data_IF_751890142966
#
_entry.id   IF_751890142966
#
_cell.length_a   1.000
_cell.length_b   1.000
_cell.length_c   1.000
_cell.angle_alpha   90.00
_cell.angle_beta   90.00
_cell.angle_gamma   90.00
#
_symmetry.space_group_name_H-M   'P 1'
#
loop_
_entity.id
_entity.type
_entity.pdbx_description
1 polymer ?
#
# COMPACT_ATOMS: atom_id res chain seq x y z
N UNK A 1 -8.17 -24.05 12.68
CA UNK A 1 -7.07 -23.24 12.91
C UNK A 1 -7.32 -21.88 11.90
N UNK A 2 -7.25 -20.59 12.43
CA UNK A 2 -7.32 -19.05 11.96
C UNK A 2 -6.45 -19.06 10.57
N UNK A 3 -6.85 -18.70 9.54
CA UNK A 3 -6.12 -18.00 8.69
C UNK A 3 -4.92 -16.90 9.10
N UNK A 4 -5.14 -16.19 9.48
CA UNK A 4 -3.66 -15.71 10.17
C UNK A 4 -2.60 -16.35 10.98
N UNK A 5 -3.15 -17.47 11.58
CA UNK A 5 -2.13 -18.53 12.16
C UNK A 5 -1.47 -19.27 11.20
N UNK A 6 -2.42 -19.39 10.16
CA UNK A 6 -1.78 -20.39 8.84
C UNK A 6 -0.59 -19.48 8.16
N UNK A 7 -0.93 -18.61 7.86
CA UNK A 7 -0.34 -17.45 7.23
C UNK A 7 0.88 -16.99 7.81
N UNK A 8 0.85 -16.94 8.91
CA UNK A 8 1.90 -16.32 10.14
C UNK A 8 2.96 -17.39 10.36
N UNK A 9 2.67 -18.80 10.28
CA UNK A 9 3.35 -19.79 10.58
C UNK A 9 4.03 -20.25 9.33
N UNK A 10 3.38 -20.23 8.18
CA UNK A 10 4.06 -20.70 6.95
C UNK A 10 5.07 -19.51 6.11
N UNK A 11 4.69 -18.23 6.52
CA UNK A 11 5.44 -17.06 5.72
C UNK A 11 6.42 -16.82 6.98
N UNK A 12 6.31 -16.39 8.46
CA UNK A 12 7.24 -16.10 9.08
C UNK A 12 7.31 -17.05 10.18
N UNK A 13 7.12 -18.17 10.40
CA UNK A 13 7.54 -19.35 10.84
C UNK A 13 8.19 -20.29 10.60
N UNK A 14 8.92 -20.34 9.19
CA UNK A 14 9.11 -21.64 8.78
C UNK A 14 10.75 -21.25 9.12
N UNK A 15 11.31 -22.03 9.48
CA UNK A 15 12.79 -22.34 10.49
C UNK A 15 13.43 -22.44 9.53
N UNK A 16 13.60 -22.81 8.31
CA UNK A 16 14.83 -22.85 7.14
C UNK A 16 15.07 -21.47 6.31
N UNK A 17 14.01 -20.03 6.80
CA UNK A 17 14.50 -19.10 6.56
C UNK A 17 15.57 -18.18 7.62
N UNK A 18 15.13 -18.28 9.20
CA UNK A 18 15.39 -17.92 9.91
C UNK A 18 16.43 -18.04 10.76
N UNK A 19 17.60 -16.89 10.17
CA UNK A 19 18.26 -16.60 11.80
C UNK A 19 19.96 -17.42 10.69
N UNK A 20 20.82 -16.43 10.21
CA UNK A 20 21.56 -16.59 9.66
C UNK A 20 22.48 -15.85 10.58
N UNK A 21 23.11 -16.56 11.48
CA UNK A 21 23.94 -16.02 13.19
C UNK A 21 25.27 -15.10 12.37
N UNK A 22 25.48 -13.95 13.18
CA UNK A 22 26.84 -13.52 12.60
C UNK A 22 28.35 -14.17 12.76
N UNK A 23 28.00 -15.16 13.33
CA UNK A 23 29.24 -16.31 13.00
C UNK A 23 29.00 -16.59 11.52
N UNK A 24 27.46 -17.18 11.57
CA UNK A 24 27.39 -18.06 9.65
C UNK A 24 27.80 -16.74 8.91
N UNK A 25 27.29 -15.68 9.08
CA UNK A 25 27.21 -14.52 8.32
C UNK A 25 28.75 -13.83 8.21
N UNK A 26 29.53 -13.77 9.11
CA UNK A 26 31.11 -13.36 8.77
C UNK A 26 31.95 -15.16 8.27
N UNK A 27 31.28 -15.81 8.22
CA UNK A 27 31.58 -17.31 7.47
C UNK A 27 31.89 -16.81 6.05
N UNK A 28 30.77 -16.27 5.43
CA UNK A 28 30.85 -16.21 4.11
C UNK A 28 31.83 -15.04 3.61
N UNK A 29 32.47 -14.46 4.52
CA UNK A 29 33.33 -13.35 4.00
C UNK A 29 35.01 -13.78 4.11
N UNK A 30 36.10 -13.76 3.35
CA UNK A 30 36.92 -14.82 3.20
C UNK A 30 37.80 -14.29 4.50
N UNK A 31 39.32 -15.27 5.13
CA UNK A 31 39.17 -14.99 6.35
C UNK A 31 39.91 -13.46 7.25
N UNK A 32 40.86 -12.77 5.94
CA UNK A 32 41.32 -11.62 5.99
C UNK A 32 40.29 -10.56 6.48
N UNK A 33 39.02 -10.85 6.05
CA UNK A 33 37.97 -9.86 6.05
C UNK A 33 37.20 -10.08 7.53
N UNK A 34 37.19 -10.94 7.91
CA UNK A 34 35.96 -11.79 9.16
C UNK A 34 36.17 -11.10 10.50
N UNK A 35 37.37 -10.49 10.61
CA UNK A 35 37.72 -9.39 11.91
C UNK A 35 37.17 -8.31 11.54
N UNK A 36 37.23 -7.32 10.14
CA UNK A 36 36.56 -6.16 10.13
C UNK A 36 35.19 -5.74 10.30
N UNK A 37 35.65 -4.25 11.54
CA UNK A 37 33.94 -4.16 11.73
C UNK A 37 33.04 -3.95 10.80
N UNK A 38 33.63 -3.49 9.41
CA UNK A 38 32.56 -3.49 8.24
C UNK A 38 31.71 -4.73 8.26
N UNK A 39 32.25 -5.54 8.75
CA UNK A 39 30.94 -6.80 8.55
C UNK A 39 30.01 -6.95 9.81
N UNK A 40 30.13 -6.56 10.57
CA UNK A 40 29.38 -6.34 11.81
C UNK A 40 28.20 -5.42 11.31
N UNK A 41 28.69 -4.28 10.81
CA UNK A 41 27.79 -3.18 9.99
C UNK A 41 26.87 -3.85 8.94
N UNK A 42 27.19 -4.56 8.08
CA UNK A 42 27.13 -5.05 7.30
C UNK A 42 25.52 -6.41 7.56
N UNK A 43 26.28 -6.80 8.53
CA UNK A 43 24.74 -7.78 9.29
C UNK A 43 24.36 -6.82 9.84
N UNK A 44 24.31 -5.71 10.54
CA UNK A 44 23.13 -5.04 11.32
C UNK A 44 22.44 -4.42 10.28
N UNK A 45 22.90 -4.08 8.87
CA UNK A 45 22.08 -3.48 8.13
C UNK A 45 21.04 -5.00 7.09
N UNK A 46 21.75 -5.47 6.98
CA UNK A 46 21.24 -7.13 6.92
C UNK A 46 19.86 -7.21 7.58
N UNK A 47 20.20 -7.32 8.82
CA UNK A 47 19.19 -7.51 10.15
C UNK A 47 18.24 -6.42 9.74
N UNK A 48 18.12 -5.52 9.64
CA UNK A 48 17.49 -4.14 9.70
C UNK A 48 15.97 -4.55 8.18
N UNK A 49 17.01 -4.97 7.07
CA UNK A 49 16.63 -5.26 5.95
C UNK A 49 15.45 -6.24 6.24
N UNK A 50 16.03 -6.91 6.59
CA UNK A 50 14.56 -8.48 6.67
C UNK A 50 13.53 -8.30 8.02
N UNK A 51 13.88 -7.21 8.58
CA UNK A 51 13.32 -6.77 9.99
C UNK A 51 12.09 -5.80 8.95
N UNK A 52 12.33 -5.28 8.19
CA UNK A 52 11.39 -4.37 7.49
C UNK A 52 10.52 -5.51 6.58
N UNK A 53 11.08 -6.59 6.00
CA UNK A 53 10.36 -7.60 5.25
C UNK A 53 9.40 -8.30 6.04
N UNK A 54 10.00 -8.33 6.85
CA UNK A 54 8.57 -9.17 7.78
C UNK A 54 7.98 -8.47 7.97
N UNK A 55 8.09 -7.21 8.61
CA UNK A 55 7.23 -6.07 8.65
C UNK A 55 5.87 -6.32 7.89
N UNK A 56 6.82 -5.90 6.24
CA UNK A 56 5.93 -5.84 5.38
C UNK A 56 4.78 -6.95 5.16
N UNK A 57 5.41 -8.21 5.26
CA UNK A 57 4.57 -9.91 5.51
C UNK A 57 3.49 -9.77 6.36
N UNK A 58 3.81 -9.40 7.54
CA UNK A 58 3.04 -8.99 8.28
C UNK A 58 1.48 -7.83 8.27
N UNK A 59 2.01 -7.12 7.75
CA UNK A 59 0.95 -6.21 7.44
C UNK A 59 0.01 -6.76 6.20
N UNK A 60 0.75 -7.11 5.14
CA UNK A 60 0.33 -7.94 3.99
C UNK A 60 -0.61 -9.00 4.27
N UNK A 61 -0.17 -9.86 5.36
CA UNK A 61 -1.40 -11.25 6.34
C UNK A 61 -2.58 -10.12 6.68
N UNK A 62 -2.16 -9.36 7.67
CA UNK A 62 -3.34 -8.61 8.14
C UNK A 62 -4.69 -8.39 7.04
N UNK A 63 -4.06 -7.21 5.94
CA UNK A 63 -4.69 -6.85 4.97
C UNK A 63 -5.51 -8.01 3.90
N UNK A 64 -4.90 -9.28 3.96
CA UNK A 64 -5.50 -10.61 3.06
C UNK A 64 -6.61 -10.94 4.06
N UNK A 65 -6.15 -11.23 5.30
CA UNK A 65 -7.45 -12.02 6.61
C UNK A 65 -8.53 -10.77 6.67
N UNK A 66 -8.44 -9.46 6.07
CA UNK A 66 -9.39 -8.79 6.36
C UNK A 66 -10.16 -8.61 4.94
N UNK A 67 -9.94 -8.81 3.91
CA UNK A 67 -9.88 -9.07 2.36
C UNK A 67 -10.56 -10.42 2.03
N UNK A 68 -10.74 -11.56 3.34
CA UNK A 68 -11.16 -12.67 3.32
C UNK A 68 -12.71 -12.86 3.30
N UNK A 69 -13.68 -13.09 2.22
CA UNK A 69 -15.16 -12.85 2.30
C UNK A 69 -15.66 -13.91 3.38
N UNK A 70 -14.95 -14.61 4.03
CA UNK A 70 -15.44 -15.88 4.83
C UNK A 70 -15.16 -15.25 6.39
N UNK A 71 -14.39 -13.84 6.59
CA UNK A 71 -14.28 -13.26 7.87
C UNK A 71 -15.21 -12.26 7.23
N UNK A 72 -15.33 -11.24 6.80
CA UNK A 72 -16.63 -10.35 6.72
C UNK A 72 -17.66 -10.71 6.31
N UNK A 73 -18.46 -11.68 6.59
CA UNK A 73 -19.70 -12.37 6.91
C UNK A 73 -19.69 -12.79 8.54
N UNK A 74 -18.18 -13.27 8.66
CA UNK A 74 -18.45 -13.48 10.76
C UNK A 74 -17.90 -12.61 11.51
N UNK A 75 -17.42 -11.56 10.97
CA UNK A 75 -17.35 -10.10 11.85
C UNK A 75 -18.72 -9.42 11.68
N UNK A 76 -20.10 -8.90 10.99
CA UNK A 76 -20.77 -9.02 10.85
C UNK A 76 -21.92 -9.71 11.73
N UNK A 77 -22.03 -11.08 11.69
CA UNK A 77 -22.60 -11.86 12.70
C UNK A 77 -22.40 -11.72 14.14
N UNK A 78 -20.97 -11.77 14.49
CA UNK A 78 -20.13 -11.57 15.98
C UNK A 78 -20.89 -10.17 16.62
N UNK A 79 -20.39 -9.13 15.80
CA UNK A 79 -21.18 -7.63 16.14
C UNK A 79 -23.01 -7.42 16.57
N UNK A 80 -23.60 -8.35 16.44
CA UNK A 80 -24.79 -8.68 16.69
C UNK A 80 -25.26 -9.24 17.71
N UNK A 81 -24.14 -10.45 18.16
CA UNK A 81 -23.98 -11.61 19.23
C UNK A 81 -23.49 -11.63 20.19
N UNK A 82 -22.93 -10.16 20.20
CA UNK A 82 -21.75 -9.97 21.44
C UNK A 82 -22.60 -9.47 23.03
N UNK A 83 -23.68 -10.27 23.65
CA UNK A 83 -23.69 -10.17 24.84
C UNK A 83 -24.22 -11.20 24.89
N UNK A 84 -23.29 -12.14 26.39
CA UNK A 84 -23.79 -13.19 26.84
C UNK A 84 -22.16 -14.54 27.20
N UNK A 85 -22.02 -14.33 27.86
CA UNK A 85 -21.25 -15.55 28.41
C UNK A 85 -19.84 -15.58 28.43
N UNK A 86 -19.07 -15.34 29.10
CA UNK A 86 -17.76 -16.03 29.94
C UNK A 86 -17.88 -17.51 30.54
N UNK A 87 -15.98 -17.75 30.42
CA UNK A 87 -15.82 -18.89 31.29
C UNK A 87 -15.63 -20.79 30.37
N UNK A 88 -14.32 -20.72 30.03
CA UNK A 88 -13.41 -22.02 30.94
C UNK A 88 -13.39 -23.34 29.92
N UNK A 89 -12.55 -23.62 29.71
CA UNK A 89 -11.34 -24.67 30.45
C UNK A 89 -10.55 -25.02 29.50
N UNK A 90 -9.12 -25.22 29.87
CA UNK A 90 -8.03 -25.94 29.35
C UNK A 90 -8.25 -27.52 29.26
N UNK A 91 -7.53 -28.14 28.59
CA UNK A 91 -7.51 -29.62 28.28
C UNK A 91 -8.63 -30.28 27.63
N UNK A 92 -7.87 -30.91 26.16
CA UNK A 92 -7.40 -32.25 25.49
C UNK A 92 -6.82 -32.22 24.57
N UNK A 93 -5.76 -32.14 24.71
CA UNK A 93 -4.66 -32.84 23.83
C UNK A 93 -4.67 -34.44 23.64
N UNK A 94 -5.47 -35.24 22.98
CA UNK A 94 -5.87 -36.30 22.58
C UNK A 94 -5.85 -36.43 21.00
N UNK A 95 -4.91 -37.06 20.26
CA UNK A 95 -5.04 -37.54 18.49
C UNK A 95 -5.73 -36.33 17.46
N UNK A 96 -4.90 -36.00 16.58
CA UNK A 96 -5.61 -35.59 15.29
C UNK A 96 -4.96 -36.22 14.50
N UNK A 97 -5.62 -37.00 13.90
CA UNK A 97 -5.74 -37.75 12.79
C UNK A 97 -5.46 -37.23 11.38
N UNK A 98 -4.66 -36.93 11.05
CA UNK A 98 -3.83 -36.32 10.05
C UNK A 98 -4.27 -37.08 8.77
N UNK A 99 -5.63 -36.80 8.62
CA UNK A 99 -6.40 -37.11 7.44
C UNK A 99 -6.90 -35.88 6.44
N UNK A 100 -5.99 -35.42 5.72
CA UNK A 100 -5.89 -34.88 4.86
C UNK A 100 -6.84 -34.83 3.91
N UNK A 101 -7.46 -34.06 2.81
CA UNK A 101 -7.88 -34.01 1.59
C UNK A 101 -9.71 -34.09 1.55
N UNK A 102 -10.14 -32.75 0.83
CA UNK A 102 -11.39 -33.13 0.62
C UNK A 102 -12.65 -32.85 1.03
N UNK A 103 -12.94 -31.94 1.85
CA UNK A 103 -14.32 -31.42 2.01
C UNK A 103 -14.90 -30.83 0.29
N UNK A 104 -15.35 -31.81 -0.34
CA UNK A 104 -15.87 -31.53 -1.27
C UNK A 104 -17.64 -30.74 -1.37
N UNK A 105 -17.10 -29.36 -1.42
CA UNK A 105 -18.57 -29.24 -1.45
C UNK A 105 -20.02 -30.15 -1.97
N UNK A 106 -20.89 -29.78 -1.87
CA UNK A 106 -21.84 -30.56 -2.79
C UNK A 106 -22.09 -29.76 -3.96
N UNK A 107 -22.62 -30.10 -5.14
CA UNK A 107 -22.29 -29.58 -5.94
C UNK A 107 -23.27 -28.06 -5.94
N UNK A 108 -24.74 -28.12 -4.86
CA UNK A 108 -25.51 -26.55 -4.49
C UNK A 108 -24.73 -25.90 -3.66
N UNK A 109 -23.90 -25.97 -2.83
CA UNK A 109 -22.97 -25.64 -2.18
C UNK A 109 -21.84 -24.92 -3.05
N UNK A 110 -21.16 -25.48 -3.50
CA UNK A 110 -20.76 -24.63 -4.81
C UNK A 110 -21.17 -23.81 -5.71
N UNK A 111 -22.38 -24.05 -6.11
CA UNK A 111 -23.30 -23.10 -7.25
C UNK A 111 -23.65 -22.33 -6.33
N UNK A 112 -23.70 -22.36 -4.68
CA UNK A 112 -24.41 -21.29 -3.88
C UNK A 112 -23.18 -19.77 -3.71
N UNK A 113 -21.90 -20.68 -3.37
CA UNK A 113 -20.67 -20.27 -3.53
C UNK A 113 -19.95 -19.32 -4.37
N UNK A 114 -20.53 -19.59 -6.00
CA UNK A 114 -19.88 -19.01 -7.17
C UNK A 114 -21.07 -18.19 -7.48
N UNK A 115 -22.54 -18.24 -7.15
CA UNK A 115 -23.31 -17.25 -7.33
C UNK A 115 -22.48 -15.47 -6.62
N UNK A 116 -22.66 -16.39 -5.13
CA UNK A 116 -22.16 -15.22 -4.18
C UNK A 116 -20.66 -14.10 -4.74
N UNK A 117 -19.96 -14.93 -5.13
CA UNK A 117 -18.49 -14.74 -6.01
C UNK A 117 -18.99 -13.62 -7.50
N UNK A 118 -19.52 -14.76 -8.07
CA UNK A 118 -20.16 -14.08 -9.47
C UNK A 118 -20.88 -12.47 -8.98
N UNK A 119 -21.66 -12.23 -7.92
CA UNK A 119 -21.97 -11.22 -7.81
C UNK A 119 -21.03 -9.77 -7.30
N UNK A 120 -20.40 -10.16 -6.34
CA UNK A 120 -19.27 -9.68 -5.47
C UNK A 120 -18.53 -8.77 -6.99
N UNK A 121 -17.72 -10.20 -8.03
CA UNK A 121 -17.24 -9.38 -9.01
C UNK A 121 -17.63 -8.50 -9.66
N UNK A 122 -19.10 -8.93 -10.07
CA UNK A 122 -19.85 -7.92 -11.25
C UNK A 122 -19.86 -6.29 -10.18
N UNK A 123 -20.21 -6.36 -9.30
CA UNK A 123 -20.13 -5.11 -8.38
C UNK A 123 -18.95 -4.35 -8.46
N UNK A 124 -17.78 -4.87 -7.86
CA UNK A 124 -16.41 -4.42 -7.91
C UNK A 124 -16.14 -4.25 -9.76
N UNK A 125 -16.23 -5.45 -10.59
CA UNK A 125 -16.14 -4.69 -11.82
C UNK A 125 -17.02 -3.09 -12.12
N UNK A 126 -18.39 -3.28 -11.75
CA UNK A 126 -19.26 -1.79 -12.09
C UNK A 126 -18.32 -0.63 -11.34
N UNK A 127 -17.82 -1.00 -10.36
CA UNK A 127 -16.89 0.18 -9.34
C UNK A 127 -15.83 0.52 -10.04
N UNK A 128 -14.79 -0.39 -10.67
CA UNK A 128 -13.79 0.06 -11.44
C UNK A 128 -13.98 0.41 -12.72
N UNK A 129 -15.06 0.35 -13.84
CA UNK A 129 -15.78 1.06 -14.52
C UNK A 129 -15.97 2.54 -14.32
N UNK A 130 -16.69 2.78 -13.42
CA UNK A 130 -17.10 3.97 -12.93
C UNK A 130 -15.81 4.74 -12.52
N UNK A 131 -14.93 3.85 -11.86
CA UNK A 131 -13.66 4.64 -11.35
C UNK A 131 -12.70 5.43 -12.52
N UNK A 132 -13.13 4.34 -13.50
CA UNK A 132 -12.42 4.62 -14.83
C UNK A 132 -12.57 5.70 -15.49
N UNK A 133 -14.29 6.01 -15.37
CA UNK A 133 -14.92 7.35 -16.27
C UNK A 133 -14.75 8.40 -15.30
N UNK A 134 -14.86 8.11 -13.94
CA UNK A 134 -14.41 9.45 -13.54
C UNK A 134 -13.23 9.97 -14.10
N UNK A 135 -11.74 9.03 -13.96
CA UNK A 135 -10.81 9.29 -14.19
C UNK A 135 -10.58 9.93 -15.51
N UNK A 136 -11.00 9.34 -16.77
CA UNK A 136 -11.00 10.13 -17.66
C UNK A 136 -11.94 10.87 -17.62
N UNK A 137 -12.58 11.32 -17.27
CA UNK A 137 -13.49 12.77 -17.30
C UNK A 137 -12.40 14.01 -16.04
N UNK A 138 -11.87 13.84 -15.16
CA UNK A 138 -10.69 14.52 -15.02
C UNK A 138 -9.63 14.61 -15.58
N UNK A 139 -9.57 13.71 -16.50
CA UNK A 139 -8.54 13.90 -17.23
C UNK A 139 -8.82 14.99 -18.32
N UNK A 140 -9.59 14.70 -19.22
CA UNK A 140 -10.38 16.12 -20.04
C UNK A 140 -10.53 17.23 -19.47
N UNK A 141 -10.82 17.23 -18.10
CA UNK A 141 -11.49 18.30 -17.36
C UNK A 141 -9.81 19.18 -17.34
N UNK A 142 -8.85 18.19 -17.03
CA UNK A 142 -7.46 19.09 -16.94
C UNK A 142 -6.90 19.07 -18.16
N UNK A 143 -6.92 18.71 -19.18
CA UNK A 143 -6.54 19.10 -20.36
C UNK A 143 -7.28 20.22 -21.18
N UNK A 144 -8.74 20.39 -20.78
CA UNK A 144 -9.49 21.40 -21.25
C UNK A 144 -8.88 22.77 -20.25
N UNK A 145 -8.37 22.45 -18.60
CA UNK A 145 -7.79 23.77 -18.09
C UNK A 145 -6.09 23.99 -18.47
N UNK A 146 -5.64 23.24 -19.42
CA UNK A 146 -4.58 23.68 -19.50
C UNK A 146 -4.54 24.32 -20.79
N UNK A 147 -5.38 23.90 -21.99
CA UNK A 147 -5.65 24.64 -23.10
C UNK A 147 -6.08 25.94 -22.65
N UNK A 148 -7.22 25.96 -21.56
CA UNK A 148 -7.38 27.51 -21.02
C UNK A 148 -6.82 28.65 -20.39
N UNK A 149 -5.22 27.46 -19.79
CA UNK A 149 -3.76 28.23 -19.58
C UNK A 149 -3.31 28.27 -21.09
N UNK A 150 -3.30 29.36 -21.69
CA UNK A 150 -2.59 29.77 -22.78
C UNK A 150 -1.27 30.17 -22.42
N UNK A 151 -0.43 29.91 -22.08
CA UNK A 151 0.63 30.33 -22.52
C UNK A 151 1.41 30.97 -23.76
N UNK A 152 1.01 32.20 -24.04
CA UNK A 152 0.87 32.63 -25.27
C UNK A 152 2.04 32.28 -26.26
N UNK A 153 1.34 31.12 -27.09
CA UNK A 153 2.44 30.74 -27.56
C UNK A 153 3.07 31.24 -28.89
N UNK A 154 4.62 31.73 -29.26
CA UNK A 154 5.17 33.21 -29.86
C UNK A 154 4.99 34.48 -29.22
N UNK A 155 6.18 35.31 -28.48
CA UNK A 155 6.25 36.36 -28.50
C UNK A 155 6.31 37.26 -29.78
N UNK A 156 5.66 36.71 -30.95
CA UNK A 156 5.68 37.19 -32.05
C UNK A 156 4.49 38.04 -32.32
N UNK A 157 3.15 38.39 -31.42
CA UNK A 157 2.79 39.25 -31.95
C UNK A 157 2.32 40.17 -31.01
N UNK A 158 3.48 40.38 -30.32
CA UNK A 158 3.61 41.91 -29.15
C UNK A 158 3.88 42.57 -29.89
N UNK A 159 3.55 44.01 -30.42
CA UNK A 159 3.97 44.96 -30.79
C UNK A 159 5.15 45.34 -30.30
N UNK A 160 6.06 45.39 -30.20
CA UNK A 160 7.49 45.76 -29.62
C UNK A 160 7.27 47.20 -28.88
N UNK A 161 6.36 48.16 -29.43
CA UNK A 161 5.52 49.10 -28.88
C UNK A 161 4.71 48.75 -27.59
N UNK A 162 3.96 48.17 -27.65
CA UNK A 162 3.01 47.80 -26.32
C UNK A 162 3.89 46.82 -25.26
N UNK A 163 4.92 46.22 -25.90
CA UNK A 163 5.47 45.23 -24.91
C UNK A 163 6.79 46.75 -24.14
N UNK A 164 6.77 48.08 -24.98
CA UNK A 164 7.74 49.05 -24.32
C UNK A 164 7.29 50.17 -23.68
N UNK A 165 5.99 49.75 -23.87
CA UNK A 165 4.90 51.03 -22.97
C UNK A 165 4.63 50.38 -21.41
N UNK A 166 3.87 49.00 -21.85
CA UNK A 166 4.28 48.15 -19.82
C UNK A 166 5.45 48.43 -19.46
N UNK A 167 6.65 48.12 -20.21
CA UNK A 167 8.13 47.90 -19.51
C UNK A 167 8.20 49.50 -19.12
N UNK A 168 7.72 50.83 -19.23
CA UNK A 168 7.94 51.68 -19.01
C UNK A 168 7.05 52.31 -18.02
N UNK A 169 5.54 51.79 -17.88
CA UNK A 169 4.58 51.93 -17.08
C UNK A 169 5.26 50.98 -15.65
N UNK A 170 6.03 49.67 -15.75
CA UNK A 170 6.29 49.14 -14.87
C UNK A 170 8.02 49.16 -14.09
N UNK A 171 8.78 49.78 -14.49
CA UNK A 171 9.61 50.92 -14.27
C UNK A 171 9.12 52.15 -13.68
N UNK A 172 8.23 52.69 -14.00
CA UNK A 172 7.74 54.20 -13.53
C UNK A 172 7.28 53.84 -12.01
N UNK A 173 5.90 52.42 -11.66
CA UNK A 173 5.41 52.10 -10.94
C UNK A 173 6.89 51.92 -9.65
N UNK A 174 7.71 51.05 -10.26
CA UNK A 174 9.11 50.60 -9.70
C UNK A 174 9.50 51.80 -8.68
N UNK A 175 9.99 52.59 -9.23
CA UNK A 175 10.45 54.30 -9.57
C UNK A 175 9.99 54.85 -8.33
N UNK A 176 8.30 54.87 -8.50
CA UNK A 176 7.39 55.24 -7.46
C UNK A 176 7.84 55.17 -5.88
N UNK A 177 7.30 52.91 -6.64
CA UNK A 177 7.49 52.92 -4.86
C UNK A 177 9.31 53.01 -4.51
N UNK A 178 10.20 53.22 -5.18
CA UNK A 178 11.37 53.55 -4.31
C UNK A 178 11.29 54.88 -3.82
N UNK A 179 11.01 55.78 -4.40
CA UNK A 179 10.71 57.48 -4.11
C UNK A 179 9.98 57.35 -2.49
N UNK A 180 8.94 56.52 -2.56
CA UNK A 180 8.02 56.26 -1.71
C UNK A 180 9.23 55.66 -0.39
N UNK A 181 9.57 54.77 -0.68
CA UNK A 181 10.52 53.80 0.26
C UNK A 181 11.82 54.84 1.24
N UNK A 182 12.23 55.95 0.30
CA UNK A 182 13.38 56.60 0.43
C UNK A 182 13.16 58.02 1.07
N UNK A 183 11.64 58.41 1.47
CA UNK A 183 11.12 59.79 1.87
C UNK A 183 11.28 59.24 3.82
N UNK A 184 11.22 58.45 4.30
CA UNK A 184 11.19 58.12 5.63
C UNK A 184 12.45 58.33 6.41
#
# INVERSE_FOLDING_TARGET
MKEKDLLTSFLLGNELHDSVTLQQFTKMFPPAFRTQPEVKDLYRVYLNSRHQIKTTIKRNIDIEVRRNPFHLAVDQASRQGASFSSRKREDDLEDIDIEDVDKHLTLDQAIQELSVAEKIYKEEIQKLENDCASFAQEFQDLDKQMESTHVPQSLDEFSDEALMTDLQELIRLCGSITDTVTSE
#
